data_IF_688672438628
#
_entry.id   IF_688672438628
#
_cell.length_a   1.000
_cell.length_b   1.000
_cell.length_c   1.000
_cell.angle_alpha   90.00
_cell.angle_beta   90.00
_cell.angle_gamma   90.00
#
_symmetry.space_group_name_H-M   'P 1'
#
loop_
_entity.id
_entity.type
_entity.pdbx_description
1 polymer ?
#
# COMPACT_ATOMS: atom_id res chain seq x y z
N UNK A 1 -2.15 6.46 19.00
CA UNK A 1 -0.78 5.89 19.21
C UNK A 1 -0.78 5.68 17.29
N UNK A 2 0.13 5.49 16.69
CA UNK A 2 -0.16 5.51 15.38
C UNK A 2 0.73 4.17 15.12
N UNK A 3 -0.51 3.09 14.34
CA UNK A 3 0.51 2.09 14.48
C UNK A 3 1.92 1.69 13.40
N UNK A 4 2.44 1.11 13.41
CA UNK A 4 4.23 1.33 12.75
C UNK A 4 3.67 -0.05 11.54
N UNK A 5 4.31 0.94 10.10
CA UNK A 5 4.11 -0.20 8.95
C UNK A 5 5.05 -1.71 9.54
N UNK A 6 4.45 -2.46 8.69
CA UNK A 6 5.05 -3.64 8.36
C UNK A 6 5.54 -4.21 6.94
N UNK A 7 6.17 -4.46 6.58
CA UNK A 7 6.28 -5.55 4.83
C UNK A 7 5.08 -6.28 4.99
N UNK A 8 4.56 -6.08 3.89
CA UNK A 8 3.31 -6.51 3.41
C UNK A 8 2.43 -5.98 3.93
N UNK A 9 2.18 -4.94 4.89
CA UNK A 9 0.68 -4.24 5.12
C UNK A 9 0.30 -3.09 4.02
N UNK A 10 -0.65 -3.36 3.64
CA UNK A 10 -2.06 -2.45 2.77
C UNK A 10 -2.41 -1.33 3.26
N UNK A 11 -2.22 0.01 2.54
CA UNK A 11 -2.46 1.27 3.23
C UNK A 11 -3.62 1.60 2.07
N UNK A 12 -4.90 1.71 2.87
CA UNK A 12 -5.70 3.01 2.21
C UNK A 12 -5.50 4.10 2.36
N UNK A 13 -6.17 5.03 0.83
CA UNK A 13 -5.93 6.26 0.85
C UNK A 13 -7.49 6.59 0.37
N UNK A 14 -7.69 7.52 0.98
CA UNK A 14 -8.64 8.43 0.20
C UNK A 14 -8.86 9.32 -0.97
N UNK A 15 -8.69 9.29 -1.85
CA UNK A 15 -8.44 10.33 -3.04
C UNK A 15 -10.01 11.10 -3.96
N UNK A 16 -9.60 12.35 -4.38
CA UNK A 16 -10.87 12.61 -4.93
C UNK A 16 -11.31 11.59 -5.94
N UNK A 17 -11.21 10.37 -6.37
CA UNK A 17 -11.41 9.70 -7.13
C UNK A 17 -12.16 8.04 -6.47
N UNK A 18 -12.02 8.45 -5.19
CA UNK A 18 -12.23 7.70 -4.15
C UNK A 18 -11.45 6.31 -3.65
N UNK A 19 -11.31 5.51 -3.08
CA UNK A 19 -10.22 4.96 -2.52
C UNK A 19 -9.10 4.17 -3.20
N UNK A 20 -7.61 4.38 -3.15
CA UNK A 20 -6.38 3.97 -3.42
C UNK A 20 -5.70 2.94 -2.64
N UNK A 21 -5.19 1.79 -2.78
CA UNK A 21 -4.45 1.27 -1.78
C UNK A 21 -2.61 1.19 -2.75
N UNK A 22 -2.07 1.58 -1.61
CA UNK A 22 -0.29 1.31 -1.83
C UNK A 22 -0.14 -0.27 -0.76
N UNK A 23 0.37 -0.87 -1.09
CA UNK A 23 1.82 -2.00 -0.07
C UNK A 23 2.93 -1.65 0.00
N UNK A 24 3.61 -1.40 1.37
CA UNK A 24 4.36 -1.41 1.77
C UNK A 24 5.27 -2.52 1.44
N UNK A 25 6.44 -2.22 0.59
CA UNK A 25 7.10 -3.54 -0.19
C UNK A 25 8.33 -4.04 0.73
N UNK A 26 9.10 -2.56 1.19
CA UNK A 26 10.51 -3.11 1.79
C UNK A 26 10.87 -1.43 2.46
N UNK A 27 11.92 -1.60 3.43
CA UNK A 27 12.83 -0.18 3.85
C UNK A 27 14.31 -0.72 3.65
N UNK A 28 14.96 0.21 2.63
CA UNK A 28 16.37 -0.01 3.04
C UNK A 28 16.75 1.05 4.52
N UNK A 29 17.13 0.38 5.36
CA UNK A 29 17.35 1.03 6.46
C UNK A 29 19.05 1.29 6.81
N UNK A 30 19.60 0.01 6.18
CA UNK A 30 21.17 0.35 6.22
C UNK A 30 21.72 -0.48 5.36
N UNK A 31 22.82 0.52 4.21
CA UNK A 31 23.18 1.62 4.32
C UNK A 31 21.69 2.24 3.53
N UNK A 32 20.85 3.98 4.00
CA UNK A 32 19.81 3.86 3.41
C UNK A 32 20.15 4.75 2.37
N UNK A 33 19.72 3.69 0.84
CA UNK A 33 19.57 4.59 -0.36
C UNK A 33 18.33 5.18 -1.03
N UNK A 34 17.00 4.43 -0.66
CA UNK A 34 15.73 4.55 -0.90
C UNK A 34 14.78 4.80 0.39
N UNK A 35 14.92 4.91 1.00
CA UNK A 35 13.76 5.20 2.65
C UNK A 35 12.93 4.11 2.68
N UNK A 36 11.62 4.33 2.56
CA UNK A 36 10.75 3.42 2.31
C UNK A 36 10.22 2.85 1.23
N UNK A 37 9.83 1.78 0.93
CA UNK A 37 9.06 1.44 -0.41
C UNK A 37 7.99 1.05 -0.45
N UNK A 38 7.34 1.68 -0.93
CA UNK A 38 5.72 1.35 -1.47
C UNK A 38 5.71 1.23 -2.88
N UNK A 39 4.67 0.12 -2.96
CA UNK A 39 4.05 -0.26 -4.61
C UNK A 39 2.31 0.47 -4.21
N UNK A 40 2.50 0.97 -5.31
CA UNK A 40 0.78 1.59 -5.58
C UNK A 40 -0.06 0.45 -6.56
N UNK A 41 -1.11 0.11 -5.72
CA UNK A 41 -1.85 -0.96 -6.39
C UNK A 41 -3.22 -0.30 -7.44
N UNK A 42 -3.00 -0.77 -8.44
CA UNK A 42 -4.26 -0.51 -9.61
C UNK A 42 -5.04 -0.01 -9.22
N UNK A 43 -6.10 0.81 -9.74
CA UNK A 43 -7.37 0.75 -9.53
C UNK A 43 -8.05 2.05 -8.49
N UNK A 44 -9.19 2.63 -8.34
CA UNK A 44 -9.63 3.42 -8.13
C UNK A 44 -11.14 2.73 -6.96
N UNK A 45 -11.39 2.28 -6.27
CA UNK A 45 -12.30 1.61 -5.59
C UNK A 45 -13.56 2.80 -4.57
N UNK A 46 -14.90 2.54 -5.01
CA UNK A 46 -15.97 3.22 -4.00
C UNK A 46 -16.31 3.10 -2.65
N UNK A 47 -15.82 1.93 -2.70
CA UNK A 47 -15.57 0.99 -1.10
C UNK A 47 -14.31 0.58 -0.63
N UNK A 48 -14.09 -0.22 -0.02
CA UNK A 48 -13.15 -1.07 0.67
C UNK A 48 -13.34 -2.80 0.45
N UNK A 49 -12.03 -3.28 -0.67
CA UNK A 49 -12.13 -4.32 -1.49
C UNK A 49 -12.49 -5.49 -0.54
N UNK A 50 -13.80 -6.35 -0.69
CA UNK A 50 -13.80 -7.45 0.29
C UNK A 50 -12.22 -8.62 0.30
N UNK A 51 -11.31 -8.69 -1.13
CA UNK A 51 -10.03 -8.95 -0.89
C UNK A 51 -8.88 -8.30 -0.68
N UNK A 52 -8.17 -7.98 -0.08
CA UNK A 52 -6.87 -7.61 -0.40
C UNK A 52 -6.06 -8.14 -1.30
N UNK A 53 -5.91 -9.60 -1.10
CA UNK A 53 -5.20 -10.52 -2.31
C UNK A 53 -5.14 -10.61 -3.57
N UNK A 54 -6.65 -10.22 -3.83
CA UNK A 54 -7.13 -9.90 -5.30
C UNK A 54 -5.90 -8.93 -5.52
N UNK A 55 -6.01 -7.43 -4.94
CA UNK A 55 -5.46 -5.98 -5.56
C UNK A 55 -4.10 -7.01 -5.55
N UNK A 56 -3.56 -7.44 -4.62
CA UNK A 56 -2.08 -7.61 -4.96
C UNK A 56 -1.16 -8.61 -6.47
N UNK A 57 -2.53 -9.21 -6.32
CA UNK A 57 -2.20 -10.26 -7.73
C UNK A 57 -2.32 -9.31 -8.91
N UNK A 58 -2.85 -8.21 -9.26
CA UNK A 58 -2.90 -7.63 -10.43
C UNK A 58 -1.49 -7.10 -10.68
N UNK A 59 -1.19 -7.57 -11.73
CA UNK A 59 0.59 -7.03 -11.73
C UNK A 59 0.57 -5.62 -12.88
#
# INVERSE_FOLDING_TARGET
MAKRLKIGDIVEIETKKGLAYIQYVYHHDEPPRYGRLIRVLPGFFDKTPASFSELVKQK
#
